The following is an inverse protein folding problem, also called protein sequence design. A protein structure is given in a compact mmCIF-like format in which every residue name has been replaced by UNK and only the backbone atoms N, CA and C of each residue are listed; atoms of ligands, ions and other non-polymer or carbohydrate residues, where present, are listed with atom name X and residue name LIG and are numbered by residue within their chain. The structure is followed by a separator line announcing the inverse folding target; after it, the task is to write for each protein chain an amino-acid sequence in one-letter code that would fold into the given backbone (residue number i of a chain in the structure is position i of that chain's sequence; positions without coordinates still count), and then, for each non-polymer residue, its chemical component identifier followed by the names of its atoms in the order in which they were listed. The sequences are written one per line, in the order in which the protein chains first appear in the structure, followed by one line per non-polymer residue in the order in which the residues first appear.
data_IF_830206880048
#
_entry.id   IF_830206880048
#
_cell.length_a   1.000
_cell.length_b   1.000
_cell.length_c   1.000
_cell.angle_alpha   90.00
_cell.angle_beta   90.00
_cell.angle_gamma   90.00
#
_symmetry.space_group_name_H-M   'P 1'
#
loop_
_entity.id
_entity.type
_entity.pdbx_description
1 polymer ?
#
# COMPACT_ATOMS: atom_id res chain seq x y z
N UNK A 1 -21.72 -2.22 0.15
CA UNK A 1 -20.80 -2.36 1.25
C UNK A 1 -21.98 -1.84 2.30
N UNK A 2 -22.06 -1.69 3.25
CA UNK A 2 -22.89 -1.52 4.35
C UNK A 2 -22.35 -0.05 4.80
N UNK A 3 -23.61 1.05 4.72
CA UNK A 3 -22.98 2.05 5.37
C UNK A 3 -22.25 2.48 6.56
N UNK A 4 -21.97 3.16 6.56
CA UNK A 4 -20.78 3.82 7.84
C UNK A 4 -21.69 4.37 8.76
N UNK A 5 -21.56 3.50 10.36
CA UNK A 5 -22.55 4.36 11.16
C UNK A 5 -22.42 5.66 11.85
N UNK A 6 -23.16 6.30 11.94
CA UNK A 6 -22.74 7.71 12.68
C UNK A 6 -21.35 7.82 13.51
N UNK A 7 -20.96 7.15 14.36
CA UNK A 7 -19.97 7.55 14.93
C UNK A 7 -18.78 6.69 14.30
N UNK A 8 -18.71 5.93 13.77
CA UNK A 8 -17.94 5.82 12.28
C UNK A 8 -17.62 6.68 11.47
N UNK A 9 -18.40 7.18 11.18
CA UNK A 9 -18.45 8.54 10.31
C UNK A 9 -17.30 9.57 11.06
N UNK A 10 -18.01 9.93 12.10
CA UNK A 10 -17.71 11.34 13.30
C UNK A 10 -15.95 10.84 13.19
N UNK A 11 -15.55 9.67 13.43
CA UNK A 11 -14.94 9.04 13.82
C UNK A 11 -13.42 9.38 12.48
N UNK A 12 -14.00 9.00 11.25
CA UNK A 12 -13.15 8.91 10.01
C UNK A 12 -12.83 10.24 9.68
N UNK A 13 -14.04 11.61 9.97
CA UNK A 13 -14.02 12.92 9.97
C UNK A 13 -13.02 13.36 10.56
N UNK A 14 -12.72 12.92 12.03
CA UNK A 14 -11.74 12.98 12.82
C UNK A 14 -10.18 13.11 12.22
N UNK A 15 -10.14 11.65 12.10
CA UNK A 15 -8.72 11.50 11.34
C UNK A 15 -8.45 11.84 10.43
N UNK A 16 -9.62 12.47 9.14
CA UNK A 16 -9.52 13.40 8.24
C UNK A 16 -9.05 14.89 8.30
N UNK A 17 -9.18 15.11 9.78
CA UNK A 17 -8.47 16.78 10.09
C UNK A 17 -7.33 16.55 10.63
N UNK A 18 -7.07 15.42 11.54
CA UNK A 18 -5.95 15.31 11.73
C UNK A 18 -5.05 15.01 10.36
N UNK A 19 -5.36 14.28 9.89
CA UNK A 19 -4.54 13.94 8.51
C UNK A 19 -4.14 15.28 8.13
N UNK A 20 -5.27 16.11 7.60
CA UNK A 20 -4.88 17.53 7.36
C UNK A 20 -3.78 18.25 7.57
N UNK A 21 -3.92 18.29 9.36
CA UNK A 21 -3.19 19.11 10.50
C UNK A 21 -1.78 18.65 9.88
N UNK A 22 -1.31 17.27 9.95
CA UNK A 22 -0.29 17.09 9.31
C UNK A 22 0.39 16.95 8.17
N UNK A 23 -0.27 17.34 7.08
CA UNK A 23 0.14 17.72 5.71
C UNK A 23 0.25 19.00 5.79
N UNK A 24 -0.49 20.05 6.84
CA UNK A 24 -0.19 21.66 6.72
C UNK A 24 1.20 21.88 7.72
N UNK A 25 1.74 20.51 8.45
CA UNK A 25 2.81 21.12 9.38
C UNK A 25 3.81 20.51 8.24
N UNK A 26 4.02 19.69 7.50
CA UNK A 26 4.82 18.67 6.57
C UNK A 26 5.17 20.42 5.42
N UNK A 27 6.12 20.79 5.56
CA UNK A 27 7.01 21.70 5.18
C UNK A 27 8.13 21.15 4.62
N UNK A 28 8.15 20.24 3.83
CA UNK A 28 9.88 19.75 2.86
C UNK A 28 10.50 20.98 2.57
N UNK A 29 10.22 22.03 2.03
CA UNK A 29 10.97 23.23 2.31
C UNK A 29 11.63 23.20 3.26
N UNK A 30 11.28 23.97 4.43
CA UNK A 30 11.57 24.61 5.47
C UNK A 30 12.53 23.44 5.99
N UNK A 31 12.54 21.74 5.58
CA UNK A 31 13.20 20.84 6.49
C UNK A 31 14.73 21.21 5.88
N UNK A 32 15.52 20.59 7.15
CA UNK A 32 16.96 20.24 6.60
C UNK A 32 17.27 19.51 5.52
N UNK A 33 18.62 19.76 4.70
CA UNK A 33 18.70 19.09 3.59
C UNK A 33 18.49 17.10 3.68
N UNK A 34 18.74 16.41 5.13
CA UNK A 34 19.05 15.34 4.72
C UNK A 34 17.66 14.81 5.57
N UNK A 35 16.56 16.05 5.98
CA UNK A 35 15.29 15.16 6.22
C UNK A 35 14.38 15.51 5.21
N UNK A 36 14.69 16.15 3.83
CA UNK A 36 13.98 16.59 2.89
C UNK A 36 13.50 15.54 1.80
N UNK A 37 13.90 14.49 1.29
CA UNK A 37 13.68 12.88 1.11
C UNK A 37 12.92 12.63 2.07
N UNK A 38 12.87 12.32 3.49
CA UNK A 38 11.68 11.71 4.02
C UNK A 38 11.04 12.87 4.44
N UNK A 39 10.52 13.87 4.38
CA UNK A 39 9.16 14.99 4.66
C UNK A 39 8.75 15.09 2.92
N UNK A 40 9.21 14.91 1.68
CA UNK A 40 8.06 14.80 0.94
C UNK A 40 7.77 13.24 0.73
N UNK A 41 8.46 12.35 1.09
CA UNK A 41 7.88 10.65 1.09
C UNK A 41 6.67 10.97 2.32
N UNK A 42 6.78 11.15 3.37
CA UNK A 42 5.81 11.27 4.35
C UNK A 42 4.72 12.39 4.26
N UNK A 43 4.93 13.64 2.87
CA UNK A 43 4.22 13.96 2.84
C UNK A 43 2.94 13.26 1.65
N UNK A 44 3.47 12.76 0.45
CA UNK A 44 2.92 11.92 -0.23
C UNK A 44 2.28 10.68 0.40
N UNK A 45 2.51 9.94 1.28
CA UNK A 45 2.15 9.18 2.34
C UNK A 45 0.67 9.58 3.11
N UNK A 46 0.95 10.75 3.09
CA UNK A 46 -0.50 11.72 4.07
C UNK A 46 -1.36 12.14 3.20
N UNK A 47 -0.83 12.62 1.60
CA UNK A 47 -1.57 12.50 0.63
C UNK A 47 -2.57 11.40 -0.17
N UNK A 48 -1.70 10.02 0.32
CA UNK A 48 -2.61 8.78 -0.18
C UNK A 48 -3.30 8.40 0.96
N UNK A 49 -3.22 8.11 2.45
CA UNK A 49 -4.10 8.08 3.20
C UNK A 49 -5.16 9.01 3.24
N UNK A 50 -5.03 10.17 3.13
CA UNK A 50 -5.95 11.80 2.97
C UNK A 50 -7.29 10.18 1.96
N UNK A 51 -6.21 10.64 0.93
CA UNK A 51 -7.52 9.98 -0.34
C UNK A 51 -8.48 8.59 0.37
N UNK A 52 -7.34 7.76 1.25
CA UNK A 52 -8.17 6.54 1.56
C UNK A 52 -9.51 6.83 2.48
N UNK A 53 -9.35 7.71 3.72
CA UNK A 53 -10.23 8.16 4.42
C UNK A 53 -11.22 9.15 3.35
N UNK A 54 -10.75 9.89 2.63
CA UNK A 54 -11.75 10.40 1.66
C UNK A 54 -12.93 9.70 0.55
N UNK A 55 -12.18 8.60 0.20
CA UNK A 55 -12.78 7.78 -0.13
C UNK A 55 -13.96 6.77 1.10
N UNK A 56 -13.75 6.16 1.84
CA UNK A 56 -14.42 5.63 2.79
C UNK A 56 -15.55 6.38 3.39
N UNK A 57 -15.02 7.88 3.56
CA UNK A 57 -16.83 8.46 3.63
C UNK A 57 -17.33 9.32 2.01
N UNK A 58 -17.08 8.84 0.96
CA UNK A 58 -18.05 8.85 0.05
C UNK A 58 -17.37 9.95 -0.95
N UNK A 59 -16.09 10.47 -0.11
CA UNK A 59 -15.96 11.94 -0.87
C UNK A 59 -14.96 11.62 -1.97
N UNK A 60 -15.19 10.55 -3.16
CA UNK A 60 -14.39 10.59 -4.29
C UNK A 60 -14.10 11.64 -4.86
N UNK A 61 -14.64 12.97 -5.58
CA UNK A 61 -13.85 13.57 -6.06
C UNK A 61 -12.44 14.27 -4.98
N UNK A 62 -12.77 14.78 -4.05
CA UNK A 62 -11.55 14.72 -3.09
C UNK A 62 -10.67 13.95 -3.18
N UNK A 63 -10.95 12.62 -2.58
CA UNK A 63 -10.19 11.44 -2.73
C UNK A 63 -9.00 11.34 -3.99
N UNK A 64 -9.46 12.17 -5.34
CA UNK A 64 -8.74 12.04 -6.45
C UNK A 64 -7.85 13.38 -6.12
N UNK A 65 -8.83 14.44 -5.92
CA UNK A 65 -7.50 15.32 -5.71
C UNK A 65 -6.28 15.15 -5.08
N UNK A 66 -6.53 14.86 -3.60
CA UNK A 66 -5.83 13.93 -2.67
C UNK A 66 -4.85 12.89 -3.17
N UNK A 67 -5.26 11.83 -4.32
CA UNK A 67 -3.73 11.12 -4.36
C UNK A 67 -3.43 11.87 -5.67
N UNK A 68 -3.74 12.63 -6.58
CA UNK A 68 -3.27 13.79 -7.69
C UNK A 68 -1.85 14.07 -7.15
N UNK A 69 -1.78 14.28 -5.42
CA UNK A 69 -0.53 15.32 -5.03
C UNK A 69 0.22 13.95 -4.37
N UNK A 70 0.37 12.55 -4.74
CA UNK A 70 1.09 11.85 -4.28
C UNK A 70 2.28 11.35 -5.11
N UNK A 71 2.04 11.52 -6.42
CA UNK A 71 3.28 11.33 -7.35
C UNK A 71 4.45 12.65 -7.23
N UNK A 72 3.90 13.35 -7.71
CA UNK A 72 4.89 14.63 -7.50
C UNK A 72 5.44 14.96 -6.16
N UNK A 73 5.52 14.99 -5.45
CA UNK A 73 6.05 14.70 -3.66
C UNK A 73 6.63 13.11 -3.57
N UNK A 74 6.18 12.48 -4.24
CA UNK A 74 7.01 11.43 -4.23
C UNK A 74 8.76 11.23 -5.03
N UNK A 75 7.87 12.02 -6.39
CA UNK A 75 9.32 12.41 -7.13
C UNK A 75 10.10 13.72 -6.32
N UNK A 76 9.73 14.36 -5.59
CA UNK A 76 10.57 15.17 -4.98
C UNK A 76 11.15 14.45 -4.09
N UNK A 77 10.48 13.55 -3.34
CA UNK A 77 11.38 12.87 -2.62
C UNK A 77 12.00 11.83 -2.89
N UNK A 78 12.15 11.56 -4.28
CA UNK A 78 13.41 10.63 -4.86
C UNK A 78 14.67 11.91 -4.96
N UNK A 79 14.02 12.74 -5.80
CA UNK A 79 15.19 13.92 -6.29
C UNK A 79 16.16 14.74 -5.10
N UNK A 80 15.35 14.82 -3.82
CA UNK A 80 16.09 15.43 -2.54
C UNK A 80 16.58 14.22 -1.80
N UNK A 81 16.76 12.71 -2.25
CA UNK A 81 17.31 11.99 -1.56
C UNK A 81 19.09 12.09 -1.49
N UNK A 82 19.58 12.54 -0.19
CA UNK A 82 21.06 12.44 -0.46
C UNK A 82 21.51 10.98 -0.16
N UNK A 83 21.23 10.33 0.06
CA UNK A 83 22.22 8.69 0.44
C UNK A 83 22.15 7.89 -0.93
N UNK A 84 23.07 7.93 -1.89
CA UNK A 84 23.36 7.56 -2.80
C UNK A 84 23.06 5.49 -2.56
N UNK A 85 23.30 5.18 -1.74
CA UNK A 85 23.00 3.55 -1.58
C UNK A 85 21.52 3.46 -1.13
N UNK A 86 20.68 4.21 -0.66
CA UNK A 86 19.30 4.40 -0.84
C UNK A 86 18.09 4.61 -1.29
N UNK A 87 17.83 3.29 -2.25
CA UNK A 87 16.72 3.15 -3.19
C UNK A 87 15.22 3.45 -2.44
N UNK A 88 15.00 3.24 -1.15
CA UNK A 88 13.71 3.46 -0.60
C UNK A 88 12.79 3.75 -1.27
N UNK A 89 13.41 5.20 -1.48
CA UNK A 89 12.00 6.53 -2.31
C UNK A 89 12.01 6.16 -3.53
N UNK A 90 12.65 5.55 -4.01
CA UNK A 90 12.62 4.81 -5.51
C UNK A 90 11.46 3.91 -5.35
N UNK A 91 11.50 2.69 -4.83
CA UNK A 91 10.75 1.81 -4.14
C UNK A 91 8.91 2.41 -3.89
N UNK A 92 9.39 3.24 -3.31
CA UNK A 92 7.68 4.06 -2.30
C UNK A 92 7.08 4.62 -4.48
N UNK A 93 8.46 5.37 -4.75
CA UNK A 93 7.71 5.96 -6.00
C UNK A 93 6.52 4.85 -6.63
N UNK A 94 7.51 3.71 -7.15
CA UNK A 94 7.18 2.90 -7.83
C UNK A 94 5.57 1.85 -7.30
N UNK A 95 5.28 2.08 -5.73
CA UNK A 95 4.50 1.53 -5.56
C UNK A 95 2.99 2.67 -5.71
N UNK A 96 4.06 3.68 -5.04
CA UNK A 96 2.22 4.67 -5.06
C UNK A 96 1.95 5.07 -7.09
N UNK A 97 2.63 5.17 -7.78
CA UNK A 97 2.72 5.19 -8.85
C UNK A 97 1.36 3.89 -9.31
N UNK A 98 1.59 2.63 -9.17
CA UNK A 98 0.71 1.03 -8.56
C UNK A 98 -0.82 1.92 -8.18
N UNK A 99 -0.58 2.22 -6.94
CA UNK A 99 -1.59 2.47 -6.23
C UNK A 99 -2.09 3.87 -6.94
N UNK A 100 -2.17 5.04 -7.26
CA UNK A 100 -2.40 5.75 -7.87
C UNK A 100 -3.14 5.97 -9.19
N UNK A 101 -2.78 4.83 -9.73
CA UNK A 101 -3.05 4.07 -11.65
C UNK A 101 -2.00 5.50 -12.92
N UNK A 102 -1.07 5.82 -12.21
CA UNK A 102 -0.02 6.29 -13.04
C UNK A 102 1.07 5.31 -13.38
N UNK A 103 0.63 4.80 -14.67
CA UNK A 103 1.22 4.18 -15.74
C UNK A 103 2.66 4.47 -16.18
N UNK A 104 2.66 5.88 -16.65
CA UNK A 104 3.90 6.51 -17.11
C UNK A 104 4.76 6.24 -16.03
N UNK A 105 4.70 6.45 -14.73
CA UNK A 105 5.42 7.00 -13.56
C UNK A 105 5.76 5.23 -12.79
N UNK A 106 5.25 3.91 -13.46
CA UNK A 106 5.15 3.03 -12.98
C UNK A 106 5.89 2.27 -14.31
N UNK A 107 6.15 2.61 -15.30
CA UNK A 107 7.24 2.12 -16.02
C UNK A 107 8.49 3.02 -15.49
N UNK A 108 8.51 3.78 -15.94
CA UNK A 108 10.10 4.80 -15.32
C UNK A 108 10.56 4.24 -14.40
N UNK A 109 9.65 3.81 -13.14
CA UNK A 109 10.18 3.58 -11.73
C UNK A 109 10.54 1.98 -12.28
N UNK A 110 9.86 1.31 -12.71
CA UNK A 110 10.39 -0.32 -13.04
C UNK A 110 11.78 0.15 -13.54
N UNK A 111 12.14 0.50 -14.62
CA UNK A 111 13.35 0.92 -15.44
C UNK A 111 13.93 0.54 -14.87
N UNK A 112 14.14 1.64 -13.94
CA UNK A 112 15.28 2.27 -12.92
C UNK A 112 15.10 0.92 -11.81
N UNK A 113 14.64 0.61 -11.08
CA UNK A 113 14.42 -0.42 -10.38
C UNK A 113 15.13 -1.64 -10.92
N UNK A 114 14.98 -2.17 -12.08
CA UNK A 114 15.40 -3.44 -12.60
C UNK A 114 16.89 -2.87 -13.19
N UNK A 115 17.42 -2.44 -13.75
CA UNK A 115 18.49 -1.73 -13.92
C UNK A 115 19.61 -1.63 -12.02
N UNK A 116 18.93 -1.02 -11.30
CA UNK A 116 19.38 -1.57 -9.82
C UNK A 116 19.51 -2.60 -9.00
N UNK A 117 18.77 -3.45 -9.70
CA UNK A 117 18.74 -4.78 -8.76
C UNK A 117 18.50 -4.96 -7.50
N UNK A 118 18.54 -6.29 -6.85
CA UNK A 118 18.60 -6.04 -5.51
C UNK A 118 19.65 -5.38 -5.09
N UNK A 119 19.63 -4.69 -3.94
CA UNK A 119 20.32 -3.68 -3.40
C UNK A 119 20.20 -3.33 -2.00
N UNK A 120 20.93 -3.06 -0.85
CA UNK A 120 20.31 -2.70 0.26
C UNK A 120 19.54 -2.06 0.53
N UNK A 121 18.12 -2.64 0.73
CA UNK A 121 16.90 -1.38 1.40
C UNK A 121 16.40 -1.34 2.95
N UNK A 122 16.31 -0.09 3.41
CA UNK A 122 15.62 0.38 4.60
C UNK A 122 14.24 0.18 4.70
N UNK A 123 13.63 0.39 3.62
CA UNK A 123 11.92 0.37 3.12
C UNK A 123 11.55 -1.24 4.15
N UNK A 124 10.12 -0.91 4.49
CA UNK A 124 9.09 -1.64 4.70
C UNK A 124 9.25 -3.49 3.98
N UNK A 125 10.54 -3.88 3.33
CA UNK A 125 10.62 -4.61 2.66
C UNK A 125 11.64 -5.05 2.21
N UNK A 126 12.56 -6.16 1.65
CA UNK A 126 13.69 -6.71 1.51
C UNK A 126 13.50 -6.27 0.08
N UNK A 127 14.57 -5.69 -0.62
CA UNK A 127 14.70 -5.28 -1.74
C UNK A 127 14.48 -5.92 -3.09
N UNK A 128 14.40 -7.53 -2.94
CA UNK A 128 14.12 -8.43 -3.69
C UNK A 128 12.01 -8.72 -4.00
N UNK A 129 11.64 -8.16 -2.75
CA UNK A 129 10.03 -7.79 -2.89
C UNK A 129 9.89 -6.96 -4.04
N UNK A 130 10.47 -5.97 -4.12
CA UNK A 130 10.54 -4.94 -5.03
C UNK A 130 11.09 -5.24 -6.26
N UNK A 131 11.85 -5.57 -5.89
CA UNK A 131 12.65 -5.93 -7.89
C UNK A 131 11.57 -7.11 -8.42
N UNK A 132 11.32 -8.52 -7.97
CA UNK A 132 10.22 -9.13 -8.13
C UNK A 132 9.01 -8.38 -8.81
N UNK A 133 8.42 -7.62 -8.22
CA UNK A 133 7.54 -6.43 -8.74
C UNK A 133 7.90 -5.80 -10.21
N UNK A 134 8.82 -5.65 -9.96
CA UNK A 134 9.22 -4.79 -10.89
C UNK A 134 9.45 -5.45 -12.27
N UNK A 135 9.66 -6.79 -12.08
CA UNK A 135 10.30 -7.30 -13.23
C UNK A 135 9.10 -8.24 -13.59
N UNK A 136 8.04 -8.47 -12.88
CA UNK A 136 6.74 -9.15 -13.17
C UNK A 136 6.30 -8.09 -13.80
N UNK A 137 5.90 -6.55 -13.65
CA UNK A 137 5.55 -5.49 -14.31
C UNK A 137 6.22 -5.49 -15.56
N UNK A 138 7.38 -5.33 -16.12
CA UNK A 138 8.27 -5.31 -17.06
C UNK A 138 8.19 -6.85 -18.12
N UNK A 139 7.47 -7.60 -17.59
CA UNK A 139 6.82 -9.11 -18.04
C UNK A 139 8.32 -9.65 -18.28
N UNK A 140 9.52 -9.73 -17.58
CA UNK A 140 10.47 -10.30 -17.37
C UNK A 140 10.49 -11.49 -16.15
N UNK A 141 10.26 -12.82 -16.77
CA UNK A 141 9.87 -13.69 -16.48
C UNK A 141 11.40 -14.83 -15.43
N UNK A 142 12.02 -14.75 -16.40
CA UNK A 142 13.07 -15.24 -16.19
C UNK A 142 14.07 -14.68 -14.65
N UNK A 143 13.69 -12.89 -14.43
CA UNK A 143 14.38 -12.58 -13.13
C UNK A 143 13.79 -12.86 -12.19
N UNK A 144 12.13 -13.14 -12.49
CA UNK A 144 11.57 -13.55 -11.13
C UNK A 144 11.77 -14.51 -10.82
N UNK A 145 12.10 -15.70 -11.92
CA UNK A 145 11.91 -17.04 -11.50
C UNK A 145 13.29 -17.57 -10.56
N UNK A 146 14.55 -16.04 -10.55
CA UNK A 146 15.93 -16.31 -10.27
C UNK A 146 15.51 -15.78 -8.73
N UNK A 147 14.59 -14.82 -8.46
CA UNK A 147 14.77 -14.25 -7.24
C UNK A 147 13.55 -15.38 -6.44
N UNK A 148 12.50 -16.29 -7.14
CA UNK A 148 12.10 -17.26 -5.96
C UNK A 148 12.62 -17.67 -4.66
N UNK A 149 13.68 -18.38 -4.95
CA UNK A 149 14.52 -18.67 -3.85
C UNK A 149 14.86 -18.04 -2.78
N UNK A 150 14.76 -16.77 -3.27
CA UNK A 150 15.34 -16.09 -2.12
C UNK A 150 13.84 -15.84 -1.15
N UNK A 151 13.07 -15.15 -2.14
CA UNK A 151 11.27 -14.95 -1.90
C UNK A 151 10.90 -15.80 -0.69
N UNK A 152 10.88 -17.31 -1.50
CA UNK A 152 10.50 -17.91 -0.48
C UNK A 152 11.12 -18.32 1.33
N UNK A 153 12.55 -18.12 1.34
CA UNK A 153 13.41 -18.13 2.26
C UNK A 153 13.01 -16.68 3.42
N UNK A 154 12.50 -15.56 2.37
CA UNK A 154 11.87 -14.86 3.39
C UNK A 154 10.61 -15.03 4.18
N UNK A 155 9.83 -15.02 3.12
CA UNK A 155 8.17 -15.67 3.12
C UNK A 155 8.65 -16.42 4.80
N UNK A 156 9.17 -17.80 4.47
CA UNK A 156 9.19 -18.37 5.71
C UNK A 156 10.12 -17.81 6.94
N UNK A 157 10.51 -16.83 6.87
CA UNK A 157 10.96 -16.11 8.30
C UNK A 157 9.70 -15.77 9.09
N UNK A 158 9.33 -16.43 10.46
CA UNK A 158 8.51 -16.10 11.56
C UNK A 158 8.67 -14.89 11.88
N UNK A 159 9.86 -13.96 11.82
CA UNK A 159 10.23 -12.32 12.44
C UNK A 159 9.68 -11.66 11.04
N UNK A 160 9.57 -11.94 9.84
CA UNK A 160 9.41 -10.79 8.87
C UNK A 160 7.90 -10.44 8.64
N UNK A 161 7.74 -9.15 8.80
CA UNK A 161 6.40 -8.76 8.58
C UNK A 161 6.33 -8.30 7.27
N UNK A 162 6.97 -8.11 6.55
CA UNK A 162 6.97 -8.21 5.35
C UNK A 162 6.73 -8.19 4.18
N UNK A 163 6.64 -9.85 3.98
CA UNK A 163 6.12 -10.82 3.19
C UNK A 163 5.02 -11.88 3.91
N UNK A 164 3.84 -11.55 3.75
CA UNK A 164 2.64 -12.45 4.45
C UNK A 164 2.58 -13.59 3.45
N UNK A 165 2.36 -15.06 4.18
CA UNK A 165 1.79 -16.15 3.52
C UNK A 165 1.04 -16.03 2.53
N UNK A 166 1.38 -16.63 0.96
CA UNK A 166 0.45 -16.50 -0.16
C UNK A 166 1.37 -15.45 -1.02
N UNK A 167 2.50 -14.81 -1.04
CA UNK A 167 3.04 -13.99 -1.45
C UNK A 167 3.52 -14.86 -2.70
N UNK A 168 4.48 -15.86 -2.36
CA UNK A 168 5.50 -16.44 -3.63
C UNK A 168 4.35 -17.76 -4.46
N UNK A 169 3.53 -18.22 -3.50
CA UNK A 169 2.55 -18.66 -4.29
C UNK A 169 1.71 -17.62 -5.39
N UNK A 170 1.31 -17.02 -5.08
CA UNK A 170 0.43 -15.82 -5.99
C UNK A 170 1.33 -15.35 -7.09
N UNK A 171 2.41 -15.08 -6.61
CA UNK A 171 3.89 -14.80 -8.12
C UNK A 171 4.07 -15.86 -8.63
N UNK A 172 4.47 -17.12 -8.07
CA UNK A 172 4.14 -18.08 -8.96
C UNK A 172 3.19 -18.22 -9.95
N UNK A 173 2.26 -18.12 -9.61
CA UNK A 173 0.77 -18.39 -10.54
C UNK A 173 0.31 -17.39 -11.61
N UNK A 174 1.16 -15.99 -11.07
CA UNK A 174 1.12 -14.94 -12.32
C UNK A 174 2.28 -15.51 -13.38
N UNK A 175 3.43 -16.07 -13.35
CA UNK A 175 4.11 -16.43 -14.25
C UNK A 175 3.99 -17.50 -14.85
N UNK A 176 2.97 -18.43 -14.51
CA UNK A 176 2.73 -19.79 -14.65
C UNK A 176 1.16 -19.25 -15.41
N UNK A 177 0.61 -18.32 -15.65
CA UNK A 177 -0.50 -17.81 -16.09
C UNK A 177 -1.61 -18.65 -15.29
N UNK A 178 -1.31 -19.46 -14.13
CA UNK A 178 -2.62 -19.96 -13.02
C UNK A 178 -3.08 -18.94 -12.08
N UNK A 179 -4.51 -18.66 -12.68
CA UNK A 179 -5.51 -17.87 -11.72
C UNK A 179 -5.56 -18.50 -10.57
N UNK A 180 -6.26 -19.90 -10.14
CA UNK A 180 -6.10 -20.23 -8.98
C UNK A 180 -4.97 -20.05 -8.05
N UNK A 181 -3.64 -21.02 -8.88
CA UNK A 181 -2.95 -20.39 -7.39
C UNK A 181 -2.28 -18.82 -7.33
N UNK A 182 -2.70 -18.06 -7.96
CA UNK A 182 -2.75 -16.39 -8.13
C UNK A 182 -4.16 -16.35 -6.99
N UNK A 183 -5.42 -16.73 -6.72
CA UNK A 183 -6.15 -16.26 -6.18
C UNK A 183 -6.34 -16.97 -4.37
N UNK A 184 -5.65 -18.63 -4.57
CA UNK A 184 -5.18 -19.19 -2.93
C UNK A 184 -4.03 -18.32 -2.37
N UNK A 185 -3.17 -17.66 -3.39
CA UNK A 185 -2.16 -16.57 -2.39
C UNK A 185 -2.74 -15.46 -1.93
N UNK A 186 -3.27 -14.93 -2.66
CA UNK A 186 -4.13 -13.75 -2.50
C UNK A 186 -4.77 -13.90 -1.45
N UNK A 187 -5.69 -14.83 -1.59
CA UNK A 187 -6.76 -14.71 -0.02
C UNK A 187 -5.81 -15.65 1.19
N UNK A 188 -4.68 -15.76 1.36
CA UNK A 188 -3.81 -15.94 2.66
C UNK A 188 -3.19 -14.98 2.69
N UNK A 189 -3.04 -13.94 1.83
CA UNK A 189 -2.48 -12.50 2.35
C UNK A 189 -3.22 -12.13 2.73
N UNK A 190 -4.55 -11.98 2.65
CA UNK A 190 -5.68 -11.16 2.79
C UNK A 190 -6.47 -11.57 4.13
N UNK A 191 -6.43 -13.08 4.76
CA UNK A 191 -6.60 -14.07 5.51
C UNK A 191 -5.56 -13.31 6.99
N UNK A 192 -3.74 -12.92 6.60
CA UNK A 192 -3.14 -12.87 7.73
C UNK A 192 -3.10 -11.20 7.75
N UNK A 193 -3.63 -10.43 6.63
CA UNK A 193 -4.22 -9.21 6.59
C UNK A 193 -5.02 -8.82 8.01
N UNK A 194 -6.44 -9.34 7.60
CA UNK A 194 -7.65 -9.54 8.68
C UNK A 194 -7.14 -10.07 10.14
N UNK A 195 -6.26 -10.66 10.26
CA UNK A 195 -5.70 -11.21 11.50
C UNK A 195 -5.17 -10.20 12.55
N UNK A 196 -3.58 -9.45 11.39
CA UNK A 196 -3.13 -8.42 11.99
C UNK A 196 -3.90 -7.24 12.38
N UNK A 197 -4.69 -7.17 11.64
CA UNK A 197 -5.87 -5.60 11.91
C UNK A 197 -6.44 -6.26 12.89
N UNK A 198 -7.15 -6.79 13.66
CA UNK A 198 -7.99 -7.49 14.36
C UNK A 198 -6.83 -7.80 15.37
N UNK A 199 -5.64 -7.83 16.07
CA UNK A 199 -4.84 -8.02 16.93
C UNK A 199 -4.34 -6.35 17.48
N UNK A 200 -4.07 -5.02 15.97
CA UNK A 200 -3.27 -4.26 16.52
C UNK A 200 -3.95 -3.54 17.95
N UNK A 201 -3.24 -3.01 18.80
CA UNK A 201 -3.16 -2.24 19.61
C UNK A 201 -3.91 -1.37 19.46
N UNK A 202 -3.39 -0.29 18.28
CA UNK A 202 -3.52 1.12 18.08
C UNK A 202 -4.80 1.40 16.95
N UNK A 203 -5.02 2.67 16.40
CA UNK A 203 -6.15 3.00 15.86
C UNK A 203 -5.31 2.33 14.41
N UNK A 204 -6.27 1.81 13.06
CA UNK A 204 -5.84 1.07 12.40
C UNK A 204 -5.56 2.56 10.99
N UNK A 205 -4.35 2.80 10.25
CA UNK A 205 -4.90 3.35 9.34
C UNK A 205 -4.88 3.24 8.10
N UNK A 206 -4.12 3.77 6.52
CA UNK A 206 -4.69 3.56 5.44
C UNK A 206 -4.00 2.00 5.06
N UNK A 207 -3.08 1.63 5.71
CA UNK A 207 -2.51 0.41 5.76
C UNK A 207 -3.14 -0.39 5.82
N UNK A 208 -3.86 -0.52 6.66
CA UNK A 208 -4.64 -1.49 7.25
C UNK A 208 -6.00 -1.60 6.42
N UNK A 209 -6.56 -0.59 6.33
CA UNK A 209 -7.70 -0.73 4.98
C UNK A 209 -7.58 -0.91 3.73
N UNK A 210 -6.19 -1.53 3.48
CA UNK A 210 -5.87 -2.01 2.09
C UNK A 210 -4.73 -2.98 2.38
N UNK A 211 -5.09 -4.14 1.46
CA UNK A 211 -4.15 -4.99 1.74
C UNK A 211 -3.04 -4.83 0.64
N UNK A 212 -1.99 -3.68 0.78
CA UNK A 212 -1.15 -3.28 -0.08
C UNK A 212 -0.55 -4.51 -1.25
N UNK A 213 -0.03 -5.85 -0.20
CA UNK A 213 0.72 -6.96 -1.27
C UNK A 213 -0.01 -7.53 -2.20
N UNK A 214 -1.21 -7.44 -1.84
CA UNK A 214 -2.48 -8.57 -2.52
C UNK A 214 -3.14 -7.47 -3.13
N UNK A 215 -3.03 -5.98 -3.47
CA UNK A 215 -3.38 -5.00 -4.14
C UNK A 215 -2.43 -4.98 -5.39
N UNK A 216 -1.09 -5.02 -5.04
CA UNK A 216 -0.30 -4.77 -6.10
C UNK A 216 0.15 -6.05 -6.84
N UNK A 217 -0.13 -7.36 -6.28
CA UNK A 217 -0.16 -8.49 -7.36
C UNK A 217 -1.39 -8.53 -8.07
N UNK A 218 -2.68 -8.03 -7.54
CA UNK A 218 -3.68 -7.75 -8.13
C UNK A 218 -3.60 -7.12 -9.32
N UNK A 219 -2.85 -5.89 -9.54
CA UNK A 219 -2.69 -5.23 -10.47
C UNK A 219 -1.47 -5.44 -11.22
N UNK A 220 -0.68 -6.63 -10.83
CA UNK A 220 0.64 -6.81 -11.50
C UNK A 220 -0.62 -8.54 -12.33
N UNK A 221 -1.02 -9.46 -11.56
CA UNK A 221 -1.53 -10.10 -12.99
C UNK A 221 -2.88 -9.78 -13.87
N UNK A 222 -3.41 -8.96 -13.40
CA UNK A 222 -4.17 -7.86 -14.71
C UNK A 222 -3.62 -7.39 -15.86
N UNK A 223 -2.26 -6.87 -16.04
CA UNK A 223 -1.11 -7.06 -16.62
C UNK A 223 -0.70 -7.99 -17.86
N UNK A 224 -0.99 -9.06 -16.77
CA UNK A 224 -1.25 -10.75 -17.51
C UNK A 224 -2.08 -11.13 -18.19
N UNK A 225 -3.39 -10.59 -18.11
CA UNK A 225 -4.71 -10.63 -18.37
C UNK A 225 -5.71 -11.67 -17.56
N UNK A 226 -4.96 -11.43 -16.49
CA UNK A 226 -5.51 -11.98 -15.15
C UNK A 226 -7.04 -11.32 -14.36
N UNK A 227 -7.87 -11.78 -14.82
CA UNK A 227 -8.97 -10.68 -14.06
C UNK A 227 -9.49 -11.45 -12.30
N UNK A 228 -8.73 -11.33 -11.62
CA UNK A 228 -8.53 -11.83 -10.19
C UNK A 228 -9.45 -10.74 -9.58
N UNK A 229 -10.15 -9.81 -9.65
CA UNK A 229 -11.41 -9.50 -8.78
C UNK A 229 -12.63 -9.98 -8.46
N UNK A 230 -13.09 -10.32 -9.43
CA UNK A 230 -14.09 -11.30 -9.07
C UNK A 230 -13.87 -12.99 -8.74
N UNK A 231 -12.52 -13.35 -8.89
CA UNK A 231 -12.27 -14.33 -8.53
C UNK A 231 -11.56 -14.88 -6.67
N UNK A 232 -10.99 -13.44 -6.21
CA UNK A 232 -11.07 -12.94 -4.98
C UNK A 232 -12.48 -12.72 -3.87
N UNK A 233 -12.52 -14.11 -3.43
CA UNK A 233 -13.07 -14.05 -2.24
C UNK A 233 -12.95 -13.21 -0.79
N UNK A 234 -13.46 -12.63 -0.15
CA UNK A 234 -13.31 -12.13 1.11
C UNK A 234 -12.75 -10.87 1.16
N UNK A 235 -12.03 -10.01 0.04
CA UNK A 235 -11.55 -8.62 0.18
C UNK A 235 -12.60 -7.60 0.91
N UNK A 236 -13.96 -7.89 0.67
CA UNK A 236 -15.00 -7.08 1.44
C UNK A 236 -14.78 -7.35 2.94
N UNK A 237 -14.75 -6.36 3.70
CA UNK A 237 -14.46 -7.27 5.19
C UNK A 237 -14.83 -5.75 6.48
N UNK A 238 -15.71 -6.08 7.86
CA UNK A 238 -15.66 -5.08 8.28
C UNK A 238 -14.75 -5.46 9.23
N UNK A 239 -13.82 -4.12 9.26
CA UNK A 239 -12.72 -4.05 10.24
C UNK A 239 -13.08 -3.07 11.77
N UNK A 240 -12.39 -3.52 12.57
CA UNK A 240 -12.90 -2.76 13.85
C UNK A 240 -11.51 -2.44 14.20
N UNK A 241 -11.58 -1.02 14.48
CA UNK A 241 -10.29 0.06 14.82
C UNK A 241 -10.87 0.70 16.09
N UNK A 242 -9.57 1.03 17.35
CA UNK A 242 -9.83 2.03 17.91
C UNK A 242 -10.01 3.58 17.51
N UNK A 243 -10.18 4.33 18.57
CA UNK A 243 -9.84 5.74 18.46
C UNK A 243 -8.64 6.18 18.31
N UNK A 244 -8.20 6.94 17.26
CA UNK A 244 -7.27 7.46 16.61
C UNK A 244 -6.37 8.17 17.93
N UNK A 245 -6.74 9.41 18.60
CA UNK A 245 -6.57 10.31 19.65
C UNK A 245 -7.30 9.90 20.98
N UNK A 246 -7.01 8.81 21.75
CA UNK A 246 -7.99 8.75 22.67
C UNK A 246 -7.66 10.05 24.02
N UNK A 247 -6.62 10.37 24.03
CA UNK A 247 -6.29 11.71 25.06
C UNK A 247 -6.74 12.96 24.84
N UNK A 248 -6.89 13.29 23.20
CA UNK A 248 -7.67 14.53 22.74
C UNK A 248 -9.42 14.55 22.83
N UNK A 249 -9.59 13.25 23.29
CA UNK A 249 -11.20 12.93 22.86
C UNK A 249 -11.68 11.90 24.17
N UNK A 250 -11.54 12.43 25.40
CA UNK A 250 -11.68 11.80 26.72
C UNK A 250 -13.40 11.35 26.50
N UNK A 251 -14.46 12.35 26.02
CA UNK A 251 -15.64 11.94 26.11
C UNK A 251 -16.02 10.44 25.99
N UNK A 252 -15.02 10.33 24.63
CA UNK A 252 -15.56 8.72 24.09
C UNK A 252 -14.93 7.75 24.99
N UNK A 253 -15.44 6.64 25.24
CA UNK A 253 -15.29 5.50 26.42
C UNK A 253 -13.66 5.20 25.61
N UNK A 254 -12.32 4.55 26.22
CA UNK A 254 -11.28 4.47 25.58
C UNK A 254 -11.60 3.02 25.07
N UNK A 255 -12.35 2.02 25.20
CA UNK A 255 -12.25 0.87 24.72
C UNK A 255 -13.23 0.97 23.23
N UNK A 256 -13.96 2.01 22.87
CA UNK A 256 -14.73 2.25 21.79
C UNK A 256 -13.87 1.44 20.45
N UNK A 257 -14.84 0.96 20.08
CA UNK A 257 -14.59 0.13 18.73
C UNK A 257 -15.44 0.71 17.77
N UNK A 258 -14.57 1.23 16.63
CA UNK A 258 -15.28 1.81 15.10
C UNK A 258 -15.51 0.80 14.21
N UNK A 259 -16.55 0.28 13.99
CA UNK A 259 -16.82 -0.55 12.63
C UNK A 259 -16.80 -0.30 11.42
N UNK A 260 -15.43 -0.36 10.68
CA UNK A 260 -15.37 0.22 9.45
C UNK A 260 -15.34 -0.75 8.17
N UNK A 261 -16.52 -0.86 7.05
CA UNK A 261 -16.45 -1.81 6.49
C UNK A 261 -15.58 -1.13 5.48
N UNK A 262 -14.29 -2.04 4.61
CA UNK A 262 -13.40 -1.93 3.57
C UNK A 262 -13.44 -2.75 2.74
N UNK A 263 -13.05 -2.96 1.21
CA UNK A 263 -12.50 -3.56 0.72
C UNK A 263 -11.10 -3.39 0.60
N UNK A 264 -10.50 -4.43 1.19
CA UNK A 264 -9.10 -4.37 0.84
C UNK A 264 -8.40 -4.49 -0.21
N UNK A 265 -9.17 -5.13 -1.26
CA UNK A 265 -8.28 -4.86 -2.83
C UNK A 265 -8.85 -3.55 -3.47
N UNK A 266 -9.47 -2.59 -3.00
CA UNK A 266 -10.50 -1.45 -3.26
C UNK A 266 -10.77 -1.24 -5.18
N UNK A 267 -11.71 -1.20 -5.39
CA UNK A 267 -12.38 -1.04 -6.67
C UNK A 267 -11.77 0.13 -7.58
N UNK A 268 -11.78 0.70 -6.79
CA UNK A 268 -11.33 2.83 -7.11
C UNK A 268 -9.89 2.56 -7.24
N UNK A 269 -9.49 1.65 -7.06
CA UNK A 269 -7.75 1.45 -7.18
C UNK A 269 -7.67 0.54 -8.45
N UNK A 270 -8.43 -0.52 -8.50
CA UNK A 270 -7.91 -1.81 -9.25
C UNK A 270 -8.37 -1.30 -10.48
N UNK A 271 -9.69 -0.44 -11.16
CA UNK A 271 -10.48 -0.09 -12.11
C UNK A 271 -9.45 1.14 -13.03
N UNK A 272 -8.73 1.45 -12.26
CA UNK A 272 -7.49 2.47 -13.07
C UNK A 272 -6.59 1.17 -13.89
N UNK A 273 -7.08 0.06 -13.75
CA UNK A 273 -5.56 -0.85 -14.55
C UNK A 273 -6.62 -1.97 -15.91
N UNK A 274 -7.70 -1.59 -15.97
CA UNK A 274 -8.52 -2.43 -17.28
C UNK A 274 -8.65 -1.44 -18.06
#
# INVERSE_FOLDING_TARGET
MKGLSHETQLELEYRLGSNEGMINILVPEDAIAERKAWSYGALAGSYFGRGVLLQLLGQNAKAEEAFSQVIANSKNSVGANLFEQDHSHQYALFIFALLVGDYEQANESAYVISKLGVTSSRLQAPSEVYVAFVELWLKNADSVKALIPSLEKIENKKNEKYIKSGFVNALKGVLDGNLSLVVDGIQNMLAAHKHEAKYLKEALDHNHFICIPALLLSIVAIRYGMDIKKAVEGSEVVLKTKMESPLDRPEIPEKTKFEVPVDLIPDYIIEKWY
#
